data_IF_874924457363
#
_entry.id   IF_874924457363
#
_cell.length_a   1.000
_cell.length_b   1.000
_cell.length_c   1.000
_cell.angle_alpha   90.00
_cell.angle_beta   90.00
_cell.angle_gamma   90.00
#
_symmetry.space_group_name_H-M   'P 1'
#
loop_
_entity.id
_entity.type
_entity.pdbx_description
1 polymer ?
#
# COMPACT_ATOMS: atom_id res chain seq x y z
N UNK A 1 -25.97 7.94 -8.86
CA UNK A 1 -25.15 8.15 -9.42
C UNK A 1 -24.28 9.51 -8.99
N UNK A 2 -24.67 10.33 -8.22
CA UNK A 2 -24.02 11.45 -7.68
C UNK A 2 -22.81 11.14 -6.51
N UNK A 3 -23.14 9.90 -5.73
CA UNK A 3 -22.07 9.27 -4.97
C UNK A 3 -20.58 9.01 -5.50
N UNK A 4 -20.86 7.79 -7.07
CA UNK A 4 -19.96 7.06 -7.83
C UNK A 4 -19.33 8.74 -8.27
N UNK A 5 -20.05 9.84 -8.69
CA UNK A 5 -18.88 10.85 -9.51
C UNK A 5 -18.31 11.98 -8.48
N UNK A 6 -18.39 12.05 -7.10
CA UNK A 6 -18.00 12.25 -5.60
C UNK A 6 -16.84 11.49 -5.76
N UNK A 7 -16.94 10.24 -5.45
CA UNK A 7 -15.92 9.53 -4.81
C UNK A 7 -14.68 9.44 -6.36
N UNK A 8 -15.17 9.37 -7.69
CA UNK A 8 -14.02 9.54 -8.85
C UNK A 8 -13.32 11.07 -8.94
N UNK A 9 -13.88 12.40 -8.34
CA UNK A 9 -13.77 13.35 -8.47
C UNK A 9 -12.51 13.40 -7.04
N UNK A 10 -12.86 12.83 -5.93
CA UNK A 10 -12.16 12.20 -4.43
C UNK A 10 -10.96 11.71 -4.64
N UNK A 11 -10.59 10.62 -5.58
CA UNK A 11 -9.63 10.13 -5.70
C UNK A 11 -8.87 10.87 -6.90
N UNK A 12 -9.06 11.70 -7.80
CA UNK A 12 -8.33 12.67 -8.48
C UNK A 12 -7.61 13.40 -7.35
N UNK A 13 -8.05 13.91 -6.25
CA UNK A 13 -7.76 14.58 -5.28
C UNK A 13 -6.47 14.14 -4.50
N UNK A 14 -6.71 13.13 -4.14
CA UNK A 14 -5.99 11.99 -3.36
C UNK A 14 -5.04 11.17 -4.16
N UNK A 15 -5.02 11.18 -5.54
CA UNK A 15 -3.92 10.94 -6.36
C UNK A 15 -2.66 12.29 -6.34
N UNK A 16 -3.26 13.31 -6.37
CA UNK A 16 -2.07 14.61 -6.68
C UNK A 16 -1.89 15.04 -5.04
N UNK A 17 -2.18 14.34 -4.11
CA UNK A 17 -1.41 14.63 -2.77
C UNK A 17 -0.41 13.76 -2.41
N UNK A 18 0.59 14.39 -1.77
CA UNK A 18 2.22 13.86 -1.86
C UNK A 18 1.95 12.62 -0.03
N UNK A 19 2.77 11.69 -0.53
CA UNK A 19 3.33 11.25 1.06
C UNK A 19 4.07 12.03 1.59
N UNK A 20 4.46 12.35 3.15
CA UNK A 20 5.31 13.23 3.61
C UNK A 20 5.79 12.60 5.01
N UNK A 21 6.55 12.83 5.53
CA UNK A 21 6.93 12.41 6.86
C UNK A 21 7.33 10.53 7.07
N UNK A 22 7.65 10.43 5.96
CA UNK A 22 7.64 8.61 6.15
C UNK A 22 8.82 8.68 7.49
N UNK A 23 8.30 7.55 8.03
CA UNK A 23 9.16 7.15 9.10
C UNK A 23 8.95 5.45 9.40
N UNK A 24 10.00 4.74 9.24
CA UNK A 24 9.73 3.49 9.67
C UNK A 24 10.72 2.87 10.93
N UNK A 25 9.74 2.61 11.52
CA UNK A 25 10.51 1.61 12.78
C UNK A 25 10.62 0.44 13.27
N UNK A 26 10.81 -0.44 13.92
CA UNK A 26 11.42 -2.06 13.98
C UNK A 26 10.44 -2.91 13.24
N UNK A 27 8.92 -2.15 13.53
CA UNK A 27 7.98 -2.96 13.19
C UNK A 27 6.38 -2.03 13.07
N UNK A 28 6.81 -0.96 12.69
CA UNK A 28 5.55 0.29 12.02
C UNK A 28 6.20 0.80 11.20
N UNK A 29 5.01 1.24 9.92
CA UNK A 29 5.20 2.49 9.63
C UNK A 29 4.14 3.46 10.05
N UNK A 30 4.84 4.74 9.65
CA UNK A 30 3.71 5.58 9.92
C UNK A 30 4.32 6.70 8.64
N UNK A 31 3.47 7.92 8.24
CA UNK A 31 3.30 8.88 7.51
C UNK A 31 2.37 9.67 7.56
N UNK A 32 2.24 11.11 6.69
CA UNK A 32 1.70 12.16 6.68
C UNK A 32 0.98 12.08 5.12
N UNK A 33 -0.89 11.56 5.16
CA UNK A 33 -1.20 11.82 3.86
C UNK A 33 -2.32 12.57 4.24
N UNK A 34 -3.50 13.09 2.95
CA UNK A 34 -4.35 13.79 3.16
C UNK A 34 -4.58 14.34 4.30
N UNK A 35 -3.87 15.72 4.87
CA UNK A 35 -3.93 15.95 6.62
C UNK A 35 -4.22 15.18 7.68
N UNK A 36 -3.67 13.88 7.68
CA UNK A 36 -3.81 12.84 8.40
C UNK A 36 -2.18 12.09 8.83
N UNK A 37 -2.12 12.34 9.99
CA UNK A 37 -0.72 11.28 10.42
C UNK A 37 -1.68 9.57 10.40
N UNK A 38 -1.00 8.65 9.99
CA UNK A 38 -1.44 7.45 9.85
C UNK A 38 -0.21 6.57 10.25
N UNK A 39 -0.64 5.33 10.64
CA UNK A 39 0.47 4.15 11.03
C UNK A 39 0.04 3.04 11.46
N UNK A 40 0.23 2.05 10.89
CA UNK A 40 0.08 0.88 11.19
C UNK A 40 0.90 -0.01 11.61
N UNK A 41 0.75 -1.04 12.40
CA UNK A 41 1.93 -1.98 12.93
C UNK A 41 2.19 -3.06 11.24
N UNK A 42 3.54 -3.08 11.25
CA UNK A 42 4.06 -4.00 10.49
C UNK A 42 4.42 -5.31 10.67
N UNK A 43 3.95 -6.72 10.63
CA UNK A 43 4.18 -8.00 11.03
C UNK A 43 4.53 -9.10 9.79
N UNK A 44 5.55 -9.88 9.96
CA UNK A 44 6.09 -10.39 8.74
C UNK A 44 5.76 -12.05 9.54
N UNK A 45 4.68 -12.74 8.21
CA UNK A 45 4.11 -13.98 8.50
C UNK A 45 4.48 -14.75 7.12
N UNK A 46 4.20 -16.24 7.30
CA UNK A 46 4.20 -16.75 5.68
C UNK A 46 2.82 -16.33 5.14
N UNK A 47 2.29 -15.61 3.95
CA UNK A 47 1.43 -15.53 3.97
C UNK A 47 1.38 -15.75 2.38
N UNK A 48 -0.07 -16.37 1.26
CA UNK A 48 -0.20 -16.29 0.02
C UNK A 48 0.07 -15.35 -0.59
N UNK A 49 0.06 -14.31 0.01
CA UNK A 49 0.04 -12.66 -0.68
C UNK A 49 1.30 -12.10 -0.28
N UNK A 50 1.87 -11.70 -0.81
CA UNK A 50 3.06 -10.33 -0.67
C UNK A 50 2.96 -9.34 0.46
N UNK A 51 1.20 -9.06 0.37
CA UNK A 51 1.44 -8.42 1.55
C UNK A 51 -0.22 -7.94 1.95
N UNK A 52 -0.91 -8.20 3.05
CA UNK A 52 -2.09 -8.02 3.26
C UNK A 52 -3.02 -6.75 4.19
N UNK A 53 -3.35 -5.76 3.98
CA UNK A 53 -4.06 -5.29 5.66
C UNK A 53 -5.25 -6.31 6.12
N UNK A 54 -5.18 -6.05 6.61
CA UNK A 54 -5.81 -6.92 7.94
C UNK A 54 -7.00 -5.89 8.64
N UNK A 55 -8.22 -6.25 7.79
CA UNK A 55 -9.25 -5.56 8.50
C UNK A 55 -9.51 -5.78 9.86
N UNK A 56 -9.46 -6.84 10.36
CA UNK A 56 -9.65 -7.72 11.59
C UNK A 56 -8.58 -7.39 12.60
N UNK A 57 -7.54 -7.33 12.27
CA UNK A 57 -6.60 -7.15 13.17
C UNK A 57 -5.54 -5.64 13.14
N UNK A 58 -6.39 -5.19 12.32
CA UNK A 58 -5.50 -3.87 12.13
C UNK A 58 -3.90 -3.79 12.06
N UNK A 59 -3.41 -4.73 11.37
CA UNK A 59 -2.14 -4.57 10.99
C UNK A 59 -1.90 -4.86 9.33
N UNK A 60 -0.43 -4.84 8.87
CA UNK A 60 -0.14 -5.26 7.34
C UNK A 60 0.61 -5.99 7.33
N UNK A 61 0.53 -7.42 6.82
CA UNK A 61 1.51 -8.25 6.99
C UNK A 61 1.80 -8.14 6.14
N UNK A 62 3.14 -8.54 5.77
CA UNK A 62 4.21 -8.78 4.78
C UNK A 62 4.46 -10.85 4.51
N UNK A 63 4.59 -11.27 3.48
CA UNK A 63 5.36 -12.56 3.41
C UNK A 63 6.17 -12.27 3.74
N UNK A 64 6.90 -13.47 4.83
CA UNK A 64 8.61 -13.64 5.17
C UNK A 64 8.76 -13.85 4.05
N UNK A 65 8.48 -14.72 3.11
CA UNK A 65 9.78 -14.78 1.94
C UNK A 65 9.59 -13.50 1.10
N UNK A 66 9.15 -12.67 0.96
CA UNK A 66 9.34 -11.30 -0.04
C UNK A 66 10.11 -10.91 0.86
N UNK A 67 9.87 -10.45 2.36
CA UNK A 67 10.83 -9.25 3.04
C UNK A 67 12.48 -9.69 3.14
N UNK A 68 12.88 -11.35 2.72
CA UNK A 68 13.75 -12.00 2.46
C UNK A 68 14.15 -11.47 1.51
N UNK A 69 14.19 -12.16 0.61
CA UNK A 69 14.68 -11.65 -0.63
C UNK A 69 14.66 -10.21 -1.43
N UNK A 70 13.86 -9.24 -0.96
CA UNK A 70 13.59 -7.83 -1.53
C UNK A 70 14.63 -6.74 -0.78
N UNK A 71 14.61 -5.67 -1.63
CA UNK A 71 15.25 -4.62 -0.94
C UNK A 71 14.63 -3.74 -0.22
N UNK A 72 15.60 -3.31 0.77
CA UNK A 72 14.87 -2.55 1.85
C UNK A 72 13.57 -1.64 1.09
N UNK A 73 13.76 -0.99 0.01
CA UNK A 73 12.89 -0.02 -1.02
C UNK A 73 11.96 -0.78 -1.14
N UNK A 74 11.96 -1.84 -1.68
CA UNK A 74 10.69 -2.73 -2.56
C UNK A 74 10.29 -2.89 -1.20
N UNK A 75 10.48 -3.49 0.11
CA UNK A 75 9.57 -3.78 1.16
C UNK A 75 9.32 -2.23 1.71
N UNK A 76 9.68 -1.25 1.95
CA UNK A 76 8.82 -0.48 2.73
C UNK A 76 7.92 0.22 1.68
N UNK A 77 8.06 0.35 0.19
CA UNK A 77 6.82 0.88 -0.53
C UNK A 77 5.90 0.18 -0.47
N UNK A 78 6.12 -1.51 -0.66
CA UNK A 78 4.75 -2.23 -0.14
C UNK A 78 3.94 -2.16 1.33
N UNK A 79 4.51 -1.40 2.20
CA UNK A 79 4.23 -1.05 3.56
C UNK A 79 3.52 0.28 3.53
N UNK A 80 3.71 1.40 2.58
CA UNK A 80 3.27 2.29 2.90
C UNK A 80 2.18 2.45 1.41
N UNK A 81 2.22 0.78 0.28
CA UNK A 81 0.84 0.89 -0.25
C UNK A 81 -0.57 0.29 0.50
N UNK A 82 0.25 -0.49 1.52
CA UNK A 82 -1.06 -0.84 2.95
C UNK A 82 -1.48 0.10 3.79
N UNK A 83 -0.47 0.83 4.01
CA UNK A 83 -0.83 1.64 5.02
C UNK A 83 -1.88 2.92 4.24
N UNK A 84 -1.41 3.40 3.30
CA UNK A 84 -2.80 3.70 2.62
C UNK A 84 -4.16 3.55 2.47
N UNK A 85 -3.97 2.24 1.71
CA UNK A 85 -5.37 1.16 1.16
C UNK A 85 -6.14 1.24 2.91
N UNK A 86 -5.47 0.79 3.52
CA UNK A 86 -6.06 0.90 5.19
C UNK A 86 -6.41 1.93 5.50
N UNK A 87 -5.54 2.97 5.51
CA UNK A 87 -6.51 4.32 5.62
C UNK A 87 -7.81 4.77 4.96
N UNK A 88 -7.43 4.85 3.86
CA UNK A 88 -8.49 5.26 2.82
C UNK A 88 -9.88 4.37 2.61
N UNK A 89 -9.56 2.77 2.91
CA UNK A 89 -10.93 1.78 3.75
C UNK A 89 -11.61 2.03 5.17
N UNK A 90 -10.79 2.53 5.43
CA UNK A 90 -11.51 2.94 6.94
C UNK A 90 -12.23 4.41 7.36
N UNK A 91 -11.42 5.43 6.89
CA UNK A 91 -11.53 6.85 6.99
C UNK A 91 -12.69 7.16 5.93
N UNK A 92 -12.80 6.86 4.88
CA UNK A 92 -13.47 6.99 3.55
C UNK A 92 -14.76 6.36 2.98
N UNK A 93 -14.38 4.87 3.57
CA UNK A 93 -15.15 3.71 2.98
C UNK A 93 -15.04 3.32 1.47
N UNK A 94 -13.55 3.61 1.09
CA UNK A 94 -13.29 3.72 -0.19
C UNK A 94 -13.46 2.43 -0.63
N UNK A 95 -13.75 1.63 -1.71
CA UNK A 95 -14.04 0.40 -2.12
C UNK A 95 -12.33 -0.25 -2.29
N UNK A 96 -11.79 -1.33 -1.78
CA UNK A 96 -10.61 -1.80 -1.48
C UNK A 96 -10.01 -1.59 -3.47
N UNK A 97 -10.73 -2.63 -4.31
CA UNK A 97 -10.03 -2.88 -5.34
C UNK A 97 -10.05 -1.89 -6.92
N UNK A 98 -11.08 -0.83 -6.45
CA UNK A 98 -11.72 -0.26 -7.32
C UNK A 98 -11.40 1.46 -6.91
N UNK A 99 -10.92 2.01 -5.75
CA UNK A 99 -11.28 2.98 -5.62
C UNK A 99 -9.43 3.35 -4.52
N UNK A 100 -9.70 2.47 -3.43
CA UNK A 100 -8.25 2.91 -2.82
C UNK A 100 -6.74 2.19 -3.22
N UNK A 101 -7.12 0.86 -3.94
CA UNK A 101 -5.91 0.66 -4.38
C UNK A 101 -5.36 0.99 -5.23
N UNK A 102 -5.97 2.03 -6.60
CA UNK A 102 -5.59 2.65 -7.37
C UNK A 102 -4.48 3.72 -6.86
N UNK A 103 -4.76 4.51 -5.55
CA UNK A 103 -4.58 5.75 -5.14
C UNK A 103 -3.29 4.97 -4.28
N UNK A 104 -3.25 3.71 -3.49
CA UNK A 104 -2.18 3.08 -3.01
C UNK A 104 -1.07 2.84 -3.55
N UNK A 105 -1.33 2.03 -5.13
CA UNK A 105 -0.23 1.54 -5.99
C UNK A 105 0.22 3.42 -6.56
N UNK A 106 -0.76 4.38 -6.44
CA UNK A 106 0.38 4.98 -7.38
C UNK A 106 1.22 5.74 -6.34
N UNK A 107 0.76 5.75 -4.46
CA UNK A 107 1.80 6.18 -3.68
C UNK A 107 2.51 5.50 -3.60
N UNK A 108 3.04 4.08 -3.54
CA UNK A 108 3.90 3.05 -3.59
C UNK A 108 4.60 3.38 -4.68
N UNK A 109 4.46 3.77 -6.23
CA UNK A 109 5.23 4.11 -7.17
C UNK A 109 5.72 5.55 -7.00
N UNK A 110 5.24 6.38 -5.96
CA UNK A 110 6.00 8.00 -5.99
C UNK A 110 6.99 7.40 -4.89
N UNK A 111 6.59 6.58 -3.62
CA UNK A 111 7.92 6.72 -2.78
C UNK A 111 9.34 5.59 -3.70
N UNK A 112 9.25 4.73 -4.45
CA UNK A 112 10.23 4.07 -5.20
C UNK A 112 11.12 4.89 -5.92
N UNK A 113 10.40 5.57 -6.92
CA UNK A 113 10.43 7.03 -7.43
C UNK A 113 11.55 7.67 -6.87
N UNK A 114 11.06 8.24 -5.85
CA UNK A 114 11.72 8.94 -5.09
C UNK A 114 13.15 8.16 -4.07
N UNK A 115 13.02 7.34 -3.87
CA UNK A 115 14.59 6.87 -3.40
C UNK A 115 15.44 5.96 -4.37
N UNK A 116 14.71 6.44 -5.23
CA UNK A 116 15.79 5.52 -6.93
C UNK A 116 15.67 4.65 -6.71
N UNK A 117 14.22 3.93 -6.63
CA UNK A 117 13.79 2.08 -6.73
C UNK A 117 13.75 2.12 -8.26
N UNK A 118 13.72 0.89 -8.57
CA UNK A 118 12.50 0.48 -9.94
C UNK A 118 11.25 -0.09 -9.69
N UNK A 119 10.47 0.70 -10.53
CA UNK A 119 9.11 0.39 -10.60
C UNK A 119 8.82 -0.65 -10.90
N UNK A 120 9.42 -0.75 -12.44
CA UNK A 120 8.94 -1.81 -13.25
C UNK A 120 9.39 -3.45 -12.27
N UNK A 121 10.94 -3.62 -12.35
CA UNK A 121 11.13 -4.63 -11.30
C UNK A 121 10.12 -5.05 -10.09
N UNK A 122 9.92 -4.28 -9.25
CA UNK A 122 9.09 -3.94 -8.27
C UNK A 122 7.71 -4.37 -8.60
N UNK A 123 6.99 -3.81 -9.52
CA UNK A 123 5.46 -4.03 -10.08
C UNK A 123 5.44 -5.48 -10.60
N UNK A 124 6.35 -6.07 -11.64
CA UNK A 124 6.38 -7.67 -11.76
C UNK A 124 6.24 -8.74 -11.09
N UNK A 125 7.19 -7.94 -9.63
CA UNK A 125 7.46 -8.97 -8.55
C UNK A 125 5.88 -9.33 -7.76
N UNK A 126 5.57 -8.22 -7.50
CA UNK A 126 4.06 -8.04 -6.89
C UNK A 126 3.17 -8.51 -7.58
N UNK A 127 2.97 -8.68 -8.83
CA UNK A 127 2.23 -8.93 -10.21
C UNK A 127 2.47 -10.39 -10.28
N UNK A 128 3.62 -10.89 -9.89
CA UNK A 128 3.93 -11.97 -10.12
C UNK A 128 3.56 -13.30 -9.15
N UNK A 129 3.90 -12.64 -7.74
CA UNK A 129 3.56 -13.26 -6.87
C UNK A 129 1.44 -13.40 -6.57
N UNK A 130 0.90 -12.34 -6.44
CA UNK A 130 -0.56 -11.74 -6.98
C UNK A 130 -0.45 -13.19 -8.29
N UNK A 131 -0.18 -13.11 -9.13
CA UNK A 131 -0.93 -13.98 -10.01
C UNK A 131 -0.28 -15.33 -10.50
N UNK A 132 0.39 -16.44 -9.30
CA UNK A 132 0.87 -17.60 -8.91
C UNK A 132 -0.46 -18.13 -8.59
N UNK A 133 -1.37 -17.31 -7.75
CA UNK A 133 -2.51 -17.64 -7.18
C UNK A 133 -3.81 -17.72 -8.29
N UNK A 134 -3.86 -17.80 -9.21
CA UNK A 134 -4.49 -17.76 -10.43
C UNK A 134 -4.51 -18.83 -11.19
N UNK A 135 -4.09 -19.70 -10.48
CA UNK A 135 -3.94 -21.18 -11.37
C UNK A 135 -3.71 -22.04 -10.39
N UNK A 136 -5.71 -22.07 -9.50
CA UNK A 136 -5.94 -22.62 -8.40
C UNK A 136 -7.77 -22.71 -8.69
#
# INVERSE_FOLDING_TARGET
MKKKRSNRDFIKVLLKIPVKSIRFSKNRVSLNFFNHRISDKIVLKREDHVAEWSRKRKEIFIDKGFGKKETEKSFRALCIHEVIESFLVKEFRLKVDEEAHVVATQKEKEYLESVKGNWKSHELKVFWDWHKMGEH
#
